data_IF_388445700811
#
_entry.id   IF_388445700811
#
_cell.length_a   1.000
_cell.length_b   1.000
_cell.length_c   1.000
_cell.angle_alpha   90.00
_cell.angle_beta   90.00
_cell.angle_gamma   90.00
#
_symmetry.space_group_name_H-M   'P 1'
#
loop_
_entity.id
_entity.type
_entity.pdbx_description
1 polymer ?
#
# COMPACT_ATOMS: atom_id res chain seq x y z
N UNK A 1 -9.07 -15.57 0.02
CA UNK A 1 -8.67 -13.83 -0.92
C UNK A 1 -7.35 -13.96 -0.65
N UNK A 2 -7.13 -13.49 0.47
CA UNK A 2 -5.63 -13.21 0.34
C UNK A 2 -4.27 -14.13 -0.16
N UNK A 3 -4.33 -15.37 0.03
CA UNK A 3 -3.40 -16.15 -0.57
C UNK A 3 -3.78 -16.05 -2.37
N UNK A 4 -4.36 -15.51 -2.91
CA UNK A 4 -4.75 -16.10 -4.49
C UNK A 4 -3.92 -14.29 -4.86
N UNK A 5 -4.08 -13.01 -3.92
CA UNK A 5 -3.72 -12.35 -4.49
C UNK A 5 -2.27 -12.17 -4.02
N UNK A 6 -1.86 -12.72 -2.89
CA UNK A 6 -0.27 -12.70 -2.49
C UNK A 6 0.26 -13.54 -3.26
N UNK A 7 -0.17 -14.95 -3.84
CA UNK A 7 0.16 -15.53 -5.27
C UNK A 7 0.53 -14.64 -6.52
N UNK A 8 -0.65 -14.29 -6.53
CA UNK A 8 -0.26 -13.61 -7.96
C UNK A 8 0.70 -12.19 -8.04
N UNK A 9 0.76 -11.84 -6.74
CA UNK A 9 2.12 -10.72 -7.07
C UNK A 9 3.50 -11.52 -7.00
N UNK A 10 3.70 -12.98 -6.32
CA UNK A 10 4.63 -13.51 -6.28
C UNK A 10 4.97 -14.36 -7.76
N UNK A 11 3.76 -14.81 -8.44
CA UNK A 11 4.15 -15.10 -9.63
C UNK A 11 4.76 -14.02 -10.58
N UNK A 12 4.57 -12.45 -10.15
CA UNK A 12 4.86 -11.72 -11.06
C UNK A 12 6.44 -11.04 -10.12
N UNK A 13 7.03 -11.70 -9.57
CA UNK A 13 8.33 -11.79 -9.13
C UNK A 13 8.48 -10.82 -7.76
N UNK A 14 7.63 -10.02 -7.41
CA UNK A 14 7.23 -9.38 -6.16
C UNK A 14 7.62 -10.54 -5.13
N UNK A 15 8.78 -9.83 -4.28
CA UNK A 15 9.16 -10.43 -2.84
C UNK A 15 8.61 -9.50 -1.49
N UNK A 16 8.99 -8.26 -1.97
CA UNK A 16 8.82 -7.38 -0.74
C UNK A 16 6.99 -6.80 -0.53
N UNK A 17 6.52 -7.86 -0.01
CA UNK A 17 4.44 -7.34 -0.35
C UNK A 17 4.39 -6.91 0.93
N UNK A 18 3.85 -5.67 0.70
CA UNK A 18 3.16 -4.82 2.27
C UNK A 18 1.72 -5.74 2.46
N UNK A 19 1.56 -5.96 3.43
CA UNK A 19 0.06 -6.23 3.97
C UNK A 19 -0.61 -4.94 4.86
N UNK A 20 -1.55 -4.69 4.26
CA UNK A 20 -2.48 -3.39 5.02
C UNK A 20 -3.55 -4.05 5.25
N UNK A 21 -3.57 -5.23 6.17
CA UNK A 21 -4.79 -5.65 7.49
C UNK A 21 -6.11 -4.70 7.40
N UNK A 22 -6.86 -5.38 8.23
CA UNK A 22 -7.72 -4.96 8.48
C UNK A 22 -8.10 -4.71 9.84
N UNK A 23 -9.13 -4.45 10.92
CA UNK A 23 -9.77 -4.23 12.01
C UNK A 23 -9.00 -5.62 12.92
N UNK A 24 -8.12 -5.59 13.90
CA UNK A 24 -7.16 -6.29 14.88
C UNK A 24 -8.90 -7.20 15.62
N UNK A 25 -8.67 -8.60 15.74
CA UNK A 25 -9.54 -9.74 15.83
C UNK A 25 -10.93 -9.80 14.86
N UNK A 26 -10.97 -8.81 13.95
CA UNK A 26 -12.27 -9.31 12.70
C UNK A 26 -11.80 -10.40 11.82
N UNK A 27 -12.65 -11.50 11.91
CA UNK A 27 -12.30 -13.12 11.09
C UNK A 27 -12.08 -12.96 10.04
N UNK A 28 -12.29 -11.73 9.00
CA UNK A 28 -11.99 -11.81 7.53
C UNK A 28 -10.61 -11.42 7.83
N UNK A 29 -10.29 -10.29 8.75
CA UNK A 29 -8.76 -10.15 8.49
C UNK A 29 -7.79 -10.84 8.66
N UNK A 30 -7.40 -11.90 9.48
CA UNK A 30 -7.08 -12.66 10.25
C UNK A 30 -7.46 -13.93 8.89
N UNK A 31 -8.37 -14.01 8.37
CA UNK A 31 -8.26 -15.20 7.64
C UNK A 31 -7.59 -15.05 6.32
N UNK A 32 -8.02 -13.23 5.99
CA UNK A 32 -7.19 -12.82 4.70
C UNK A 32 -5.52 -12.90 4.70
N UNK A 33 -5.00 -12.79 5.99
CA UNK A 33 -3.72 -12.40 6.06
C UNK A 33 -3.15 -14.19 6.54
N UNK A 34 -3.80 -14.66 7.18
CA UNK A 34 -3.53 -16.15 7.25
C UNK A 34 -3.01 -16.46 5.71
N UNK A 35 -3.86 -16.46 4.80
CA UNK A 35 -3.99 -16.80 3.92
C UNK A 35 -2.51 -15.96 2.77
N UNK A 36 -2.25 -14.48 2.97
CA UNK A 36 -0.64 -13.87 2.52
C UNK A 36 0.35 -15.02 3.15
N UNK A 37 0.14 -14.90 4.40
CA UNK A 37 1.67 -16.20 5.19
C UNK A 37 1.49 -17.15 4.68
N UNK A 38 0.05 -17.90 4.15
CA UNK A 38 0.70 -19.23 3.95
C UNK A 38 1.37 -19.07 2.03
N UNK A 39 1.11 -18.37 1.39
CA UNK A 39 1.83 -17.56 0.06
C UNK A 39 3.08 -17.58 0.20
N UNK A 40 3.42 -16.60 0.98
CA UNK A 40 5.05 -16.54 1.49
C UNK A 40 5.44 -17.71 1.75
N UNK A 41 4.95 -19.09 2.86
CA UNK A 41 5.53 -19.73 2.96
C UNK A 41 5.68 -21.12 1.90
N UNK A 42 4.63 -20.96 1.27
CA UNK A 42 4.78 -21.91 0.17
C UNK A 42 5.90 -21.53 -1.01
N UNK A 43 6.05 -20.15 -1.02
CA UNK A 43 7.07 -19.59 -1.63
C UNK A 43 8.30 -19.40 -1.25
N UNK A 44 8.74 -19.62 -0.18
CA UNK A 44 10.08 -19.92 0.47
C UNK A 44 10.30 -18.57 1.16
N UNK A 45 9.65 -17.41 1.18
CA UNK A 45 9.62 -16.02 1.24
C UNK A 45 9.25 -16.02 2.89
N UNK A 46 10.33 -15.89 3.72
CA UNK A 46 9.96 -15.61 5.23
C UNK A 46 9.28 -13.77 5.00
N UNK A 47 8.03 -14.28 6.01
CA UNK A 47 7.47 -13.13 6.54
C UNK A 47 7.89 -11.76 7.24
N UNK A 48 7.75 -10.67 7.46
CA UNK A 48 8.53 -9.42 7.17
C UNK A 48 7.26 -8.69 8.44
N UNK A 49 7.82 -8.28 9.46
CA UNK A 49 6.28 -7.32 10.32
C UNK A 49 6.19 -6.04 9.88
N UNK A 50 7.94 -5.32 9.72
CA UNK A 50 7.75 -4.02 9.20
C UNK A 50 6.99 -3.55 7.59
N UNK A 51 6.44 -4.73 6.95
CA UNK A 51 5.38 -5.09 5.78
C UNK A 51 4.29 -5.16 6.23
N UNK A 52 3.90 -5.63 7.43
CA UNK A 52 2.10 -5.56 7.91
C UNK A 52 2.24 -4.22 8.20
N UNK A 53 1.03 -3.85 8.11
CA UNK A 53 0.14 -2.43 8.87
C UNK A 53 -0.89 -2.82 8.84
N UNK A 54 -1.80 -2.45 10.33
CA UNK A 54 -2.65 -3.06 11.23
C UNK A 54 -3.68 -1.88 11.16
N UNK A 55 -4.94 -1.51 10.85
CA UNK A 55 -5.26 -0.33 11.20
C UNK A 55 -7.16 -1.23 11.12
N UNK A 56 -8.13 0.15 10.93
CA UNK A 56 -9.67 -0.70 10.61
C UNK A 56 -9.68 -0.79 8.82
N UNK A 57 -10.77 -0.53 8.58
CA UNK A 57 -11.23 -1.40 6.69
C UNK A 57 -11.42 0.16 5.96
N UNK A 58 -10.99 0.92 6.52
CA UNK A 58 -11.49 2.59 5.56
C UNK A 58 -10.38 2.91 4.49
N UNK A 59 -10.67 3.67 3.84
CA UNK A 59 -9.61 4.02 3.08
C UNK A 59 -8.85 4.84 3.37
N UNK A 60 -8.91 5.42 4.31
CA UNK A 60 -7.98 6.16 5.57
C UNK A 60 -7.04 5.28 5.93
N UNK A 61 -7.38 4.40 6.33
CA UNK A 61 -6.10 3.41 6.77
C UNK A 61 -5.17 2.79 5.96
N UNK A 62 -6.00 2.86 4.03
CA UNK A 62 -4.97 2.47 3.23
C UNK A 62 -4.05 3.84 2.85
N UNK A 63 -4.93 4.70 3.01
CA UNK A 63 -3.86 6.15 2.99
C UNK A 63 -2.83 6.11 3.79
N UNK A 64 -3.17 5.96 4.89
CA UNK A 64 -1.73 5.96 6.33
C UNK A 64 -0.75 5.15 6.26
N UNK A 65 -1.09 3.62 5.78
CA UNK A 65 -0.30 2.49 5.13
C UNK A 65 0.94 2.56 4.37
N UNK A 66 0.16 3.16 3.37
CA UNK A 66 1.36 3.98 2.11
C UNK A 66 2.31 5.08 2.60
N UNK A 67 1.84 5.94 3.41
CA UNK A 67 2.08 6.99 3.93
C UNK A 67 3.51 6.57 4.87
N UNK A 68 3.14 5.53 5.97
CA UNK A 68 4.00 5.42 7.40
C UNK A 68 5.31 4.48 6.67
N UNK A 69 4.73 3.68 5.41
CA UNK A 69 5.60 2.89 5.04
C UNK A 69 6.97 3.54 4.35
N UNK A 70 6.11 4.26 2.96
CA UNK A 70 6.99 5.21 2.51
C UNK A 70 7.99 6.24 3.30
N UNK A 71 7.51 7.02 4.66
CA UNK A 71 8.08 7.70 5.46
C UNK A 71 9.42 7.43 6.65
N UNK A 72 9.14 5.86 6.80
CA UNK A 72 9.28 5.04 7.40
C UNK A 72 10.92 4.29 6.32
N UNK A 73 10.50 4.81 5.16
CA UNK A 73 11.87 4.02 4.46
C UNK A 73 11.60 2.76 4.13
N UNK A 74 10.64 2.14 4.24
CA UNK A 74 9.96 0.46 4.11
C UNK A 74 10.00 0.56 2.45
N UNK A 75 11.19 -0.28 1.88
CA UNK A 75 11.11 -0.84 0.99
C UNK A 75 9.96 -1.78 0.57
N UNK A 76 8.98 -1.57 -0.47
CA UNK A 76 8.02 -2.91 -0.63
C UNK A 76 7.78 -2.81 -2.50
N UNK A 77 7.85 -3.85 -3.32
CA UNK A 77 7.02 -3.41 -4.36
C UNK A 77 5.63 -3.92 -4.76
N UNK A 78 5.21 -4.48 -3.96
CA UNK A 78 3.67 -4.85 -3.99
C UNK A 78 2.69 -4.51 -2.60
N UNK A 79 1.64 -4.21 -2.77
CA UNK A 79 1.25 -4.60 -1.31
C UNK A 79 -0.44 -5.27 -1.42
N UNK A 80 -1.00 -5.89 -0.99
CA UNK A 80 -2.51 -6.67 -0.65
C UNK A 80 -2.92 -5.88 0.83
N UNK A 81 -3.97 -5.22 0.00
CA UNK A 81 -5.56 -4.54 1.14
C UNK A 81 -6.14 -5.52 1.64
N UNK A 82 -6.56 -5.29 2.82
CA UNK A 82 -7.63 -6.31 3.66
C UNK A 82 -9.43 -6.01 2.71
N UNK A 83 -9.33 -5.54 2.18
CA UNK A 83 -10.53 -4.77 1.54
C UNK A 83 -10.25 -3.76 0.41
N UNK A 84 -11.39 -3.44 -0.49
CA UNK A 84 -11.51 -2.76 -2.01
C UNK A 84 -11.04 -1.21 -1.18
N UNK A 85 -11.71 -1.01 0.02
CA UNK A 85 -11.90 0.53 0.84
C UNK A 85 -10.32 0.78 0.33
N UNK A 86 -9.28 0.49 1.68
CA UNK A 86 -8.12 -0.01 1.79
C UNK A 86 -7.23 0.20 0.66
N UNK A 87 -7.79 -0.84 -0.32
CA UNK A 87 -7.03 -0.83 -1.44
C UNK A 87 -7.15 0.93 -2.03
N UNK A 88 -8.47 1.21 -2.38
CA UNK A 88 -8.57 2.70 -2.91
C UNK A 88 -7.60 3.36 -1.97
N UNK A 89 -7.60 3.95 -0.92
CA UNK A 89 -6.97 4.70 0.47
C UNK A 89 -5.32 4.55 -0.40
N UNK A 90 -4.70 3.10 -0.32
CA UNK A 90 -3.21 2.69 -0.93
C UNK A 90 -3.23 3.52 -2.00
N UNK A 91 -3.90 3.29 -3.30
CA UNK A 91 -4.07 4.08 -4.55
C UNK A 91 -4.13 5.62 -4.77
N UNK A 92 -4.82 6.04 -3.92
CA UNK A 92 -4.72 7.37 -3.72
C UNK A 92 -3.01 8.06 -3.41
N UNK A 93 -3.00 7.05 -1.84
CA UNK A 93 -1.81 7.96 -1.61
C UNK A 93 -0.22 7.74 -2.46
N UNK A 94 -0.19 6.24 -2.55
CA UNK A 94 0.70 5.92 -4.00
C UNK A 94 0.82 7.16 -5.19
N UNK A 95 -0.46 7.49 -5.49
CA UNK A 95 -0.75 8.37 -6.65
C UNK A 95 -0.15 9.74 -6.01
N UNK A 96 -0.67 10.24 -4.80
CA UNK A 96 0.43 11.80 -4.15
C UNK A 96 1.61 11.12 -4.30
N UNK A 97 2.35 10.30 -3.53
CA UNK A 97 3.79 10.53 -3.19
C UNK A 97 4.72 9.80 -4.85
N UNK A 98 3.93 9.62 -5.86
CA UNK A 98 4.34 9.95 -6.54
C UNK A 98 4.80 10.78 -7.66
N UNK A 99 6.37 10.75 -8.02
CA UNK A 99 7.44 12.01 -8.53
C UNK A 99 6.44 12.69 -9.95
N UNK A 100 5.94 11.89 -10.40
CA UNK A 100 4.53 12.20 -11.65
C UNK A 100 3.95 13.37 -10.59
N UNK A 101 3.29 13.50 -10.00
CA UNK A 101 2.08 14.12 -9.06
C UNK A 101 3.01 15.34 -8.04
N UNK A 102 3.83 15.05 -8.03
CA UNK A 102 4.71 15.84 -7.29
C UNK A 102 5.63 17.18 -8.89
N UNK A 103 5.48 16.86 -9.83
CA UNK A 103 6.37 17.34 -10.74
C UNK A 103 4.81 18.14 -10.86
N UNK A 104 3.73 17.65 -11.34
CA UNK A 104 2.61 18.71 -11.53
C UNK A 104 2.22 19.64 -11.01
N UNK A 105 2.36 19.46 -9.47
CA UNK A 105 2.16 20.32 -8.71
C UNK A 105 3.05 21.66 -8.53
N UNK A 106 4.52 21.31 -8.70
CA UNK A 106 5.68 22.39 -9.11
C UNK A 106 5.41 23.26 -10.26
N UNK A 107 4.41 22.43 -11.52
CA UNK A 107 4.61 23.15 -12.39
C UNK A 107 3.49 24.32 -12.42
N UNK A 108 2.42 23.72 -11.51
CA UNK A 108 1.11 24.25 -11.38
C UNK A 108 1.23 25.96 -10.14
N UNK A 109 2.57 25.79 -9.65
CA UNK A 109 2.69 26.91 -8.82
C UNK A 109 3.37 27.93 -9.70
N UNK A 110 4.33 27.39 -10.54
CA UNK A 110 5.24 28.18 -11.60
C UNK A 110 4.10 29.26 -12.34
N UNK A 111 2.83 28.67 -12.82
CA UNK A 111 2.04 29.29 -13.40
C UNK A 111 1.04 30.59 -12.77
N UNK A 112 1.15 29.93 -11.50
CA UNK A 112 -0.20 31.14 -10.45
C UNK A 112 1.22 32.25 -10.42
N UNK A 113 2.39 32.37 -10.24
CA UNK A 113 3.12 33.97 -10.00
C UNK A 113 3.55 34.33 -11.21
N UNK A 114 3.06 33.92 -12.37
CA UNK A 114 3.09 34.84 -13.40
C UNK A 114 2.16 36.11 -13.81
N UNK A 115 1.14 36.12 -12.70
CA UNK A 115 0.23 37.49 -12.81
C UNK A 115 0.69 38.42 -12.13
N UNK A 116 1.89 38.63 -11.41
CA UNK A 116 2.48 39.72 -10.65
C UNK A 116 3.29 40.64 -11.28
N UNK A 117 3.97 40.24 -12.71
CA UNK A 117 4.83 40.95 -13.59
C UNK A 117 4.54 41.28 -14.76
N UNK A 118 3.25 41.40 -15.05
CA UNK A 118 1.98 42.44 -16.04
C UNK A 118 1.44 43.46 -15.44
#
# INVERSE_FOLDING_TARGET
>A
MGYLATKHLLEQRHTRIAFIHGLEGHPDAQNRFAGHLKALEESGISPSDELVYQEDFSGQAGLMAVNYLLDQGIHFSAMVAANDMVAFGARLAHYRRSSVFQRMFQSLAVTTKLRQLL
#
